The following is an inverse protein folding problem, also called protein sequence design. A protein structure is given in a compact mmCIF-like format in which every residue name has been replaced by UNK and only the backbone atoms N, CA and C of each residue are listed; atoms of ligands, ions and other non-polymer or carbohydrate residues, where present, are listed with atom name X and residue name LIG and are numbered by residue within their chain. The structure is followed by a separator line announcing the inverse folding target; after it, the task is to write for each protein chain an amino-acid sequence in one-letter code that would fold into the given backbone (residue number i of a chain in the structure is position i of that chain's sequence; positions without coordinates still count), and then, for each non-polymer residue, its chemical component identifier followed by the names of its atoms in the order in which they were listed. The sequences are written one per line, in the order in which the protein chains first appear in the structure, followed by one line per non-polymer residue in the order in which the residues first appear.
data_IF_967822520074
#
_entry.id   IF_967822520074
#
_cell.length_a   1.000
_cell.length_b   1.000
_cell.length_c   1.000
_cell.angle_alpha   90.00
_cell.angle_beta   90.00
_cell.angle_gamma   90.00
#
_symmetry.space_group_name_H-M   'P 1'
#
loop_
_entity.id
_entity.type
_entity.pdbx_description
1 polymer ?
#
# COMPACT_ATOMS: atom_id res chain seq x y z
N UNK A 1 26.59 -1.14 -9.37
CA UNK A 1 24.76 -0.83 -8.81
C UNK A 1 24.72 -1.76 -8.00
N UNK A 2 24.66 -1.59 -6.92
CA UNK A 2 24.09 -2.16 -5.56
C UNK A 2 22.89 -2.65 -5.81
N UNK A 3 22.58 -4.17 -6.20
CA UNK A 3 21.04 -4.86 -6.28
C UNK A 3 20.86 -5.05 -4.85
N UNK A 4 19.73 -4.38 -4.72
CA UNK A 4 19.14 -4.71 -2.97
C UNK A 4 18.06 -5.81 -3.21
N UNK A 5 18.07 -6.56 -2.63
CA UNK A 5 17.29 -8.04 -1.95
C UNK A 5 16.90 -7.46 -1.36
N UNK A 6 15.16 -7.83 -1.34
CA UNK A 6 14.02 -7.50 -0.24
C UNK A 6 13.37 -9.10 -0.05
N UNK A 7 12.62 -9.02 1.29
CA UNK A 7 11.77 -10.16 1.76
C UNK A 7 10.80 -10.06 1.23
N UNK A 8 10.27 -11.22 0.90
CA UNK A 8 8.38 -11.11 0.66
C UNK A 8 7.96 -10.27 2.21
N UNK A 9 6.64 -9.21 2.11
CA UNK A 9 6.29 -8.90 2.92
C UNK A 9 5.62 -9.89 3.95
N UNK A 10 5.91 -9.74 5.23
CA UNK A 10 5.41 -10.86 6.02
C UNK A 10 4.78 -9.85 7.25
N UNK A 11 3.20 -11.15 8.06
CA UNK A 11 2.71 -9.90 8.86
C UNK A 11 3.65 -9.41 10.09
N UNK A 12 3.45 -8.19 10.51
CA UNK A 12 4.26 -8.06 11.63
C UNK A 12 4.06 -8.76 12.96
N UNK A 13 5.42 -9.12 13.44
CA UNK A 13 5.37 -9.65 13.95
C UNK A 13 4.64 -8.96 15.41
N UNK A 14 4.52 -9.25 17.02
CA UNK A 14 3.72 -8.49 17.52
C UNK A 14 5.09 -8.60 18.46
N UNK A 15 5.67 -9.45 18.67
CA UNK A 15 7.16 -9.67 19.57
C UNK A 15 8.31 -9.07 19.15
N UNK A 16 8.32 -8.31 17.83
CA UNK A 16 9.15 -7.08 17.20
C UNK A 16 10.15 -6.53 18.05
N UNK A 17 11.45 -6.16 18.08
CA UNK A 17 12.03 -5.48 18.85
C UNK A 17 11.87 -4.25 18.87
N UNK A 18 11.66 -3.18 19.57
CA UNK A 18 11.48 -1.88 19.56
C UNK A 18 12.12 -0.59 19.18
N UNK A 19 13.43 -1.23 18.87
CA UNK A 19 14.75 -0.52 18.52
C UNK A 19 14.72 -0.71 16.79
N UNK A 20 14.03 -1.98 16.39
CA UNK A 20 14.15 -2.08 14.86
C UNK A 20 12.92 -1.40 14.46
N UNK A 21 12.28 -1.25 14.99
CA UNK A 21 11.06 -0.19 14.18
C UNK A 21 11.57 1.27 14.58
N UNK A 22 12.43 1.48 15.53
CA UNK A 22 13.00 2.80 15.79
C UNK A 22 13.56 2.83 15.05
N UNK A 23 14.78 2.50 14.16
CA UNK A 23 15.99 2.84 13.06
C UNK A 23 14.86 2.99 12.02
N UNK A 24 13.76 2.44 11.90
CA UNK A 24 13.09 2.81 10.31
C UNK A 24 12.94 3.86 9.74
N UNK A 25 13.25 4.81 9.00
CA UNK A 25 12.94 6.11 8.59
C UNK A 25 12.26 6.09 7.20
N UNK A 26 11.66 6.21 6.71
CA UNK A 26 10.57 7.09 5.54
C UNK A 26 10.85 8.45 4.89
N UNK A 27 11.06 8.97 5.98
CA UNK A 27 11.63 10.96 6.18
C UNK A 27 9.79 11.29 6.65
N UNK A 28 9.37 10.74 6.64
CA UNK A 28 7.69 11.07 6.94
C UNK A 28 7.47 11.00 8.72
N UNK A 29 7.85 12.13 9.76
CA UNK A 29 7.92 11.96 11.10
C UNK A 29 6.30 11.07 11.23
N UNK A 30 5.45 10.87 10.79
CA UNK A 30 3.84 10.55 11.17
C UNK A 30 4.00 8.65 10.81
N UNK A 31 4.78 8.52 10.03
CA UNK A 31 4.53 7.80 9.10
C UNK A 31 5.41 6.43 10.15
N UNK A 32 6.79 7.01 10.24
CA UNK A 32 7.77 6.56 11.44
C UNK A 32 7.36 6.21 12.47
N UNK A 33 5.97 7.75 13.27
CA UNK A 33 5.81 7.90 14.43
C UNK A 33 5.01 6.54 14.84
N UNK A 34 3.99 6.24 13.76
CA UNK A 34 2.83 5.08 13.79
C UNK A 34 2.81 3.88 13.63
N UNK A 35 4.48 3.85 12.49
CA UNK A 35 5.06 2.48 12.87
C UNK A 35 5.51 1.96 14.25
N UNK A 36 6.36 3.15 15.24
CA UNK A 36 7.10 2.72 16.27
C UNK A 36 5.43 2.74 17.29
N UNK A 37 4.78 3.43 17.37
CA UNK A 37 3.85 3.26 18.95
C UNK A 37 2.20 2.79 18.84
N UNK A 38 1.83 2.57 17.16
CA UNK A 38 0.28 2.13 16.98
C UNK A 38 0.26 0.81 15.90
N UNK A 39 1.20 0.09 15.33
CA UNK A 39 1.08 -0.68 14.23
C UNK A 39 1.50 -1.77 15.13
N UNK A 40 2.03 -2.33 16.37
CA UNK A 40 1.86 -3.47 17.28
C UNK A 40 0.49 -3.37 17.34
N UNK A 41 0.14 -2.45 18.59
CA UNK A 41 -1.02 -2.42 19.48
C UNK A 41 -1.99 -2.77 18.09
N UNK A 42 -2.11 -2.30 16.78
CA UNK A 42 -3.46 -2.05 15.99
C UNK A 42 -3.47 -3.82 15.50
N UNK A 43 -2.59 -4.27 15.23
CA UNK A 43 -2.16 -5.61 14.76
C UNK A 43 -2.80 -6.38 15.84
N UNK A 44 -2.54 -6.55 17.44
CA UNK A 44 -3.01 -7.29 17.82
C UNK A 44 -4.69 -7.16 18.79
N UNK A 45 -5.08 -6.21 18.76
CA UNK A 45 -6.23 -5.69 18.37
C UNK A 45 -7.35 -5.59 17.31
N UNK A 46 -6.73 -5.96 16.11
CA UNK A 46 -7.50 -6.20 14.85
C UNK A 46 -7.40 -5.48 14.19
N UNK A 47 -7.49 -3.86 14.63
CA UNK A 47 -7.68 -2.83 14.09
C UNK A 47 -7.36 -2.05 12.31
N UNK A 48 -5.59 -2.94 12.39
CA UNK A 48 -5.43 -2.89 11.01
C UNK A 48 -4.66 -4.66 10.99
N UNK A 49 -4.12 -4.63 9.92
CA UNK A 49 -2.87 -5.55 9.25
C UNK A 49 -1.54 -4.78 9.06
N UNK A 50 -0.54 -5.05 9.92
CA UNK A 50 0.45 -4.35 9.04
C UNK A 50 1.30 -5.80 8.40
N UNK A 51 2.31 -5.17 7.28
CA UNK A 51 3.11 -6.41 6.58
C UNK A 51 4.36 -5.54 6.57
N UNK A 52 5.70 -6.29 6.90
CA UNK A 52 6.87 -5.72 6.64
C UNK A 52 7.70 -5.91 5.59
N UNK A 53 8.28 -5.72 4.97
CA UNK A 53 9.38 -6.25 4.22
C UNK A 53 11.18 -6.33 4.96
N UNK A 54 12.00 -6.62 4.97
CA UNK A 54 13.01 -6.77 5.60
C UNK A 54 14.28 -6.58 4.46
N UNK A 55 14.99 -6.29 4.88
CA UNK A 55 16.43 -6.17 3.90
C UNK A 55 17.21 -7.04 4.35
N UNK A 56 18.27 -7.57 3.52
CA UNK A 56 19.39 -8.88 3.78
C UNK A 56 20.18 -8.98 5.36
N UNK A 57 20.05 -7.78 5.35
CA UNK A 57 20.36 -7.41 6.79
C UNK A 57 19.53 -7.59 8.20
N UNK A 58 17.96 -7.73 7.86
CA UNK A 58 17.21 -8.12 8.91
C UNK A 58 16.36 -6.85 8.90
N UNK A 59 16.83 -5.60 8.56
CA UNK A 59 16.49 -4.51 8.95
C UNK A 59 15.25 -4.15 7.81
N UNK A 60 14.42 -3.46 8.52
CA UNK A 60 13.10 -2.87 8.04
C UNK A 60 13.22 -2.34 6.60
N UNK A 61 12.68 -3.11 5.63
CA UNK A 61 13.00 -2.02 4.02
C UNK A 61 11.35 -1.06 3.83
N UNK A 62 10.81 -1.54 4.64
CA UNK A 62 9.01 -0.68 3.56
C UNK A 62 8.09 -1.59 4.77
N UNK A 63 6.91 -0.75 4.47
CA UNK A 63 5.97 -1.78 5.25
C UNK A 63 4.60 -0.78 4.52
N UNK A 64 3.72 -2.04 4.63
CA UNK A 64 2.01 -1.35 5.13
C UNK A 64 1.05 -1.39 5.46
N UNK A 65 0.04 -1.27 5.71
CA UNK A 65 -0.98 -1.71 6.67
C UNK A 65 -2.62 -1.65 5.68
N UNK A 66 -2.89 -3.07 6.31
CA UNK A 66 -4.80 -3.04 5.34
C UNK A 66 -5.51 -3.03 6.25
N UNK A 67 -6.69 -2.39 6.39
CA UNK A 67 -7.90 -2.60 7.03
C UNK A 67 -8.88 -2.34 5.95
N UNK A 68 -10.48 -2.58 7.11
CA UNK A 68 -11.91 -2.92 6.21
C UNK A 68 -12.37 -1.23 6.36
N UNK A 69 -13.02 -1.31 5.08
CA UNK A 69 -13.24 0.23 4.69
C UNK A 69 -14.97 -0.32 3.97
N UNK A 70 -15.38 1.38 4.01
CA UNK A 70 -16.61 1.07 2.41
C UNK A 70 -16.51 2.28 1.97
N UNK A 71 -17.02 2.22 0.69
CA UNK A 71 -16.65 3.56 0.03
C UNK A 71 -17.99 3.84 -0.99
N UNK A 72 -18.79 5.16 -0.38
CA UNK A 72 -19.79 5.29 -1.04
C UNK A 72 -20.18 6.01 -1.91
N UNK A 73 -21.22 5.80 -2.73
CA UNK A 73 -21.78 6.12 -4.02
C UNK A 73 -21.57 7.38 -4.27
N UNK A 74 -21.66 8.50 -3.29
CA UNK A 74 -21.59 9.46 -3.49
C UNK A 74 -19.94 9.90 -3.86
N UNK A 75 -19.23 9.11 -3.49
CA UNK A 75 -17.67 9.41 -4.09
C UNK A 75 -17.37 8.78 -5.57
N UNK A 76 -18.23 8.17 -6.09
CA UNK A 76 -18.23 7.53 -7.74
C UNK A 76 -19.00 8.19 -8.82
N UNK A 77 -18.48 7.73 -9.79
CA UNK A 77 -18.86 8.51 -10.94
C UNK A 77 -20.15 7.27 -11.23
N UNK A 78 -21.07 7.79 -11.69
CA UNK A 78 -22.39 7.04 -12.48
C UNK A 78 -22.12 5.51 -13.15
N UNK A 79 -21.17 5.49 -13.46
CA UNK A 79 -20.88 4.22 -14.43
C UNK A 79 -20.11 3.10 -13.22
N UNK A 80 -19.61 3.65 -12.35
CA UNK A 80 -19.38 2.66 -11.25
C UNK A 80 -20.51 2.13 -9.85
N UNK A 81 -21.19 3.10 -9.28
CA UNK A 81 -21.92 2.39 -8.68
C UNK A 81 -23.00 1.66 -9.60
N UNK A 82 -23.62 1.74 -10.97
CA UNK A 82 -24.04 0.98 -11.43
C UNK A 82 -24.87 -0.36 -10.77
N UNK A 83 -25.72 -1.27 -10.05
CA UNK A 83 -26.41 -2.43 -10.22
C UNK A 83 -25.08 -2.84 -8.54
N UNK A 84 -24.70 -1.94 -7.69
CA UNK A 84 -23.79 -2.06 -6.41
C UNK A 84 -24.25 -1.74 -5.44
N UNK A 85 -23.91 -2.32 -5.10
CA UNK A 85 -24.59 -2.22 -3.14
C UNK A 85 -23.79 -0.52 -2.49
N UNK A 86 -24.64 -0.42 -1.30
CA UNK A 86 -23.98 1.32 -1.33
C UNK A 86 -24.35 0.87 0.87
N UNK A 87 -23.41 1.16 0.99
CA UNK A 87 -21.76 1.43 0.46
C UNK A 87 -21.22 0.61 -0.27
N UNK A 88 -19.94 0.20 -0.66
CA UNK A 88 -19.28 -0.63 -1.00
C UNK A 88 -18.01 -1.62 -0.86
N UNK A 89 -18.11 -2.23 -0.13
CA UNK A 89 -16.87 -3.57 0.63
C UNK A 89 -15.70 -2.94 0.10
N UNK A 90 -14.73 -2.50 0.74
CA UNK A 90 -13.41 -2.17 0.23
C UNK A 90 -12.12 -2.61 1.37
N UNK A 91 -10.98 -2.78 0.93
CA UNK A 91 -10.20 -2.84 1.44
C UNK A 91 -9.37 -1.49 1.51
N UNK A 92 -9.15 -0.52 2.96
CA UNK A 92 -8.43 0.64 2.64
C UNK A 92 -7.07 0.59 3.16
N UNK A 93 -5.53 0.65 1.97
CA UNK A 93 -4.36 1.13 2.21
C UNK A 93 -4.07 2.01 3.21
N UNK A 94 -4.03 1.56 4.46
CA UNK A 94 -4.20 3.07 5.21
C UNK A 94 -2.78 3.66 5.42
N UNK A 95 -1.72 2.94 5.25
CA UNK A 95 -0.29 3.14 4.90
C UNK A 95 0.64 2.33 4.43
N UNK A 96 1.59 3.23 3.86
CA UNK A 96 2.32 2.45 2.78
C UNK A 96 4.08 3.53 2.88
N UNK A 97 4.70 2.61 3.23
CA UNK A 97 6.03 3.51 3.55
C UNK A 97 7.20 2.48 2.90
N UNK A 98 8.29 3.31 2.62
CA UNK A 98 9.53 2.98 1.57
C UNK A 98 10.57 3.34 2.86
N UNK A 99 11.66 3.10 3.76
CA UNK A 99 12.94 3.76 4.42
C UNK A 99 13.59 4.34 3.19
N UNK A 100 14.06 5.20 3.25
CA UNK A 100 14.83 6.59 2.95
C UNK A 100 15.90 5.33 2.15
N UNK A 101 16.60 4.84 2.62
CA UNK A 101 17.81 4.11 2.37
C UNK A 101 17.45 2.93 0.85
N UNK A 102 15.98 2.49 0.73
CA UNK A 102 15.46 1.86 -0.31
C UNK A 102 14.57 2.51 -1.43
N UNK A 103 14.56 3.60 -1.62
CA UNK A 103 13.25 4.85 -2.15
C UNK A 103 13.92 4.82 -3.60
N UNK A 104 13.17 4.47 -4.54
CA UNK A 104 13.47 4.99 -5.84
C UNK A 104 13.98 3.47 -6.09
N UNK A 105 13.90 2.14 -5.85
CA UNK A 105 14.39 1.24 -5.99
C UNK A 105 13.09 -0.03 -6.35
N UNK A 106 11.83 0.43 -6.46
CA UNK A 106 10.67 -0.24 -6.93
C UNK A 106 10.01 -0.90 -5.55
N UNK A 107 10.23 -1.02 -4.28
CA UNK A 107 9.82 -1.32 -3.68
C UNK A 107 8.57 -1.24 -3.06
N UNK A 108 8.37 -0.33 -3.13
CA UNK A 108 7.35 0.52 -2.62
C UNK A 108 5.92 0.06 -3.42
N UNK A 109 6.33 0.03 -5.13
CA UNK A 109 5.20 -1.04 -6.07
C UNK A 109 5.35 -2.13 -5.85
N UNK A 110 6.04 -2.79 -5.40
CA UNK A 110 5.95 -4.60 -4.76
C UNK A 110 5.60 -4.59 -3.41
N UNK A 111 5.58 -3.79 -2.73
CA UNK A 111 4.67 -3.73 -1.44
C UNK A 111 3.21 -3.29 -1.61
N UNK A 112 2.87 -2.65 -2.92
CA UNK A 112 1.75 -2.61 -3.08
C UNK A 112 0.90 -3.44 -4.23
N UNK A 113 1.90 -4.09 -4.77
CA UNK A 113 1.22 -5.63 -5.66
C UNK A 113 0.73 -6.76 -4.65
N UNK A 114 1.87 -6.47 -3.38
CA UNK A 114 1.63 -8.03 -2.39
C UNK A 114 0.17 -7.24 -1.49
N UNK A 115 0.12 -6.18 -1.45
CA UNK A 115 -1.33 -5.14 -0.77
C UNK A 115 -2.75 -6.17 -1.43
N UNK A 116 -2.74 -5.20 -3.20
CA UNK A 116 -3.38 -6.05 -4.06
C UNK A 116 -3.93 -7.64 -4.17
N UNK A 117 -2.78 -8.11 -3.74
CA UNK A 117 -3.09 -9.94 -3.98
C UNK A 117 -3.73 -10.06 -2.72
N UNK A 118 -3.56 -9.21 -1.53
CA UNK A 118 -4.25 -9.62 -0.22
C UNK A 118 -5.89 -9.31 -0.65
N UNK A 119 -5.83 -8.04 -1.01
CA UNK A 119 -7.26 -7.50 -1.07
C UNK A 119 -7.94 -8.17 -2.38
N UNK A 120 -7.27 -9.21 -3.32
CA UNK A 120 -7.90 -10.39 -3.99
C UNK A 120 -8.06 -11.21 -3.06
N UNK A 121 -7.32 -11.95 -2.37
CA UNK A 121 -7.67 -13.05 -1.19
C UNK A 121 -9.08 -12.64 -0.65
N UNK A 122 -9.04 -11.42 0.43
CA UNK A 122 -10.04 -11.28 1.12
C UNK A 122 -11.74 -10.87 -0.19
N UNK A 123 -11.69 -10.48 -1.25
CA UNK A 123 -12.47 -10.59 -2.09
C UNK A 123 -13.40 -12.22 -2.55
N UNK A 124 -12.56 -12.97 -2.20
CA UNK A 124 -12.67 -14.06 -2.52
C UNK A 124 -13.45 -14.63 -1.48
N UNK A 125 -12.91 -14.79 -0.12
CA UNK A 125 -13.85 -14.73 0.69
C UNK A 125 -14.87 -13.95 1.43
N UNK A 126 -14.91 -12.49 1.64
CA UNK A 126 -15.95 -12.32 2.37
C UNK A 126 -16.71 -11.45 1.31
N UNK A 127 -16.37 -11.16 0.09
CA UNK A 127 -16.73 -9.79 -0.96
C UNK A 127 -15.78 -8.34 -0.45
N UNK A 128 -14.89 -8.32 -1.53
CA UNK A 128 -14.26 -6.62 -1.62
C UNK A 128 -14.26 -6.38 -3.49
N UNK A 129 -14.69 -5.12 -3.25
CA UNK A 129 -14.88 -4.70 -4.57
C UNK A 129 -13.44 -4.03 -4.63
N UNK A 130 -12.83 -3.35 -4.31
CA UNK A 130 -11.81 -2.24 -4.17
C UNK A 130 -10.73 -2.35 -3.00
N UNK A 131 -9.11 -2.03 -3.61
CA UNK A 131 -8.34 -1.55 -2.71
C UNK A 131 -8.42 -0.03 -2.89
N UNK A 132 -8.84 0.48 -1.67
CA UNK A 132 -8.79 1.84 -1.42
C UNK A 132 -7.39 2.87 -1.19
N UNK A 133 -7.22 4.27 -1.52
CA UNK A 133 -6.39 4.83 -0.24
C UNK A 133 -6.45 5.90 -0.65
N UNK A 134 -6.27 6.77 0.77
CA UNK A 134 -6.69 8.26 0.39
C UNK A 134 -4.81 9.07 0.83
N UNK A 135 -4.65 9.24 -0.53
CA UNK A 135 -3.14 9.83 -0.87
C UNK A 135 -3.06 11.03 0.16
N UNK A 136 -2.06 12.13 -0.02
CA UNK A 136 -1.64 13.11 0.84
C UNK A 136 -1.31 14.00 0.26
N UNK A 137 -0.91 14.20 -1.52
CA UNK A 137 -0.57 15.07 -1.93
C UNK A 137 -0.77 14.64 -3.57
N UNK A 138 -0.44 15.53 -4.25
CA UNK A 138 -0.47 15.43 -6.11
C UNK A 138 0.69 14.18 -5.98
N UNK A 139 1.91 14.51 -4.98
CA UNK A 139 2.97 13.17 -6.00
C UNK A 139 2.36 11.72 -5.33
N UNK A 140 1.87 11.88 -4.10
CA UNK A 140 1.50 10.61 -3.86
C UNK A 140 0.46 9.83 -4.91
N UNK A 141 -0.88 10.88 -4.95
CA UNK A 141 -1.72 10.71 -6.60
C UNK A 141 -1.40 10.18 -7.49
N UNK A 142 -0.26 11.03 -8.13
CA UNK A 142 0.13 10.37 -9.51
C UNK A 142 0.93 8.92 -9.01
N UNK A 143 1.68 8.68 -8.20
CA UNK A 143 1.87 7.34 -8.10
C UNK A 143 0.97 6.25 -8.23
N UNK A 144 -0.03 6.33 -7.22
CA UNK A 144 -1.48 5.85 -7.50
C UNK A 144 -1.81 5.62 -8.99
N UNK A 145 -2.18 6.76 -9.57
CA UNK A 145 -2.31 6.98 -10.78
C UNK A 145 -1.81 5.97 -11.62
N UNK A 146 -0.63 6.23 -11.51
CA UNK A 146 0.61 5.43 -12.81
C UNK A 146 0.09 4.23 -12.41
N UNK A 147 0.00 3.23 -11.52
CA UNK A 147 -0.25 2.10 -11.10
C UNK A 147 -2.17 1.62 -11.34
N UNK A 148 -2.61 2.75 -11.61
CA UNK A 148 -4.51 1.75 -12.36
C UNK A 148 -4.73 2.37 -11.11
N UNK A 149 -4.61 3.04 -10.26
CA UNK A 149 -5.75 3.61 -9.18
C UNK A 149 -6.62 4.84 -10.40
N UNK A 150 -7.83 4.77 -9.84
CA UNK A 150 -8.84 5.85 -10.36
C UNK A 150 -9.13 6.75 -8.67
N UNK A 151 -9.52 8.53 -9.57
CA UNK A 151 -10.19 8.87 -8.41
C UNK A 151 -11.20 8.73 -7.95
N UNK A 152 -11.78 9.24 -6.95
CA UNK A 152 -13.00 9.40 -6.49
C UNK A 152 -13.25 11.11 -6.93
N UNK A 153 -15.08 11.19 -7.29
CA UNK A 153 -15.40 12.32 -7.83
C UNK A 153 -15.01 13.77 -6.40
N UNK A 154 -15.36 13.36 -5.61
CA UNK A 154 -15.40 14.17 -4.06
C UNK A 154 -14.88 13.48 -3.08
N UNK A 155 -14.11 14.38 -2.45
CA UNK A 155 -13.21 13.95 -0.97
C UNK A 155 -12.36 14.92 -0.46
N UNK A 156 -12.31 15.31 0.16
CA UNK A 156 -11.17 16.15 0.78
C UNK A 156 -11.41 15.34 2.45
N UNK A 157 -10.33 14.62 2.83
CA UNK A 157 -8.82 14.40 1.94
C UNK A 157 -9.27 13.79 0.72
N UNK A 158 -8.43 13.59 -0.94
CA UNK A 158 -8.91 12.78 -1.49
C UNK A 158 -8.40 11.55 -1.21
N UNK A 159 -9.48 10.58 -1.97
CA UNK A 159 -9.34 8.97 -2.38
C UNK A 159 -8.91 8.62 -3.65
N UNK A 160 -8.44 7.57 -3.88
CA UNK A 160 -8.50 6.49 -4.97
C UNK A 160 -8.75 5.38 -5.04
N UNK A 161 -9.42 4.66 -5.61
CA UNK A 161 -9.65 3.22 -5.64
C UNK A 161 -9.09 2.67 -7.29
N UNK A 162 -8.53 1.25 -6.67
CA UNK A 162 -7.94 -0.02 -8.12
C UNK A 162 -9.26 -0.84 -7.41
N UNK A 163 -9.90 -0.98 -8.51
CA UNK A 163 -11.25 -2.25 -9.01
C UNK A 163 -10.35 -3.95 -8.75
N UNK A 164 -10.76 -4.45 -7.83
CA UNK A 164 -9.99 -6.26 -7.65
C UNK A 164 -10.18 -6.53 -9.21
N UNK A 165 -10.99 -6.92 -9.92
CA UNK A 165 -11.48 -7.16 -11.26
C UNK A 165 -10.73 -7.33 -11.85
N UNK A 166 -9.97 -5.86 -12.10
CA UNK A 166 -8.57 -5.61 -12.85
C UNK A 166 -7.80 -6.33 -12.53
N UNK A 167 -7.56 -6.37 -11.31
CA UNK A 167 -6.49 -7.22 -11.05
C UNK A 167 -6.17 -8.73 -11.06
N UNK A 168 -7.74 -8.74 -11.04
CA UNK A 168 -8.22 -10.59 -11.60
C UNK A 168 -7.52 -11.10 -13.13
N UNK A 169 -8.06 -9.75 -13.99
CA UNK A 169 -7.49 -10.12 -15.05
C UNK A 169 -6.02 -10.05 -15.53
N UNK A 170 -5.50 -10.99 -16.54
CA UNK A 170 -3.92 -10.57 -16.88
C UNK A 170 -4.02 -9.46 -17.58
N UNK A 171 -4.87 -8.09 -17.23
CA UNK A 171 -3.85 -6.96 -18.22
C UNK A 171 -3.54 -5.82 -17.69
N UNK A 172 -3.49 -6.05 -16.18
CA UNK A 172 -3.05 -4.75 -14.95
C UNK A 172 -1.29 -4.67 -15.42
N UNK A 173 -0.92 -3.81 -15.42
CA UNK A 173 0.68 -3.73 -15.17
C UNK A 173 1.72 -3.89 -14.46
N UNK A 174 0.30 -3.95 -13.23
CA UNK A 174 1.06 -4.45 -11.44
C UNK A 174 1.26 -6.16 -11.67
N UNK A 175 0.96 -6.66 -12.31
CA UNK A 175 1.16 -8.05 -12.37
C UNK A 175 2.70 -8.54 -13.07
N UNK A 176 2.61 -7.85 -14.18
CA UNK A 176 4.16 -7.77 -15.05
C UNK A 176 5.37 -7.58 -14.41
N UNK A 177 5.14 -6.84 -13.46
CA UNK A 177 6.33 -6.41 -12.49
C UNK A 177 6.62 -7.23 -11.20
N UNK A 178 5.64 -7.79 -10.84
CA UNK A 178 5.91 -8.96 -9.64
C UNK A 178 6.18 -10.61 -10.19
N UNK A 179 6.76 -10.74 -11.39
CA UNK A 179 6.86 -11.87 -12.34
C UNK A 179 8.92 -11.67 -12.81
N UNK A 180 9.09 -11.13 -13.13
CA UNK A 180 10.10 -11.14 -13.61
C UNK A 180 11.49 -11.01 -12.03
N UNK A 181 11.91 -12.13 -12.52
CA UNK A 181 13.11 -12.41 -11.67
C UNK A 181 14.07 -11.03 -12.05
N UNK A 182 14.23 -10.39 -11.26
CA UNK A 182 14.83 -8.77 -10.93
C UNK A 182 16.48 -9.23 -11.52
N UNK A 183 16.46 -9.26 -12.75
CA UNK A 183 17.86 -9.00 -13.74
C UNK A 183 17.95 -7.52 -13.70
N UNK A 184 18.79 -7.02 -13.52
CA UNK A 184 19.34 -5.68 -13.33
C UNK A 184 19.24 -4.78 -14.39
N UNK A 185 18.96 -5.23 -15.52
CA UNK A 185 19.16 -4.29 -16.82
C UNK A 185 17.33 -3.90 -17.02
N UNK A 186 16.92 -3.95 -16.56
CA UNK A 186 15.16 -3.37 -16.43
C UNK A 186 15.13 -2.43 -15.84
N UNK A 187 15.70 -2.01 -14.61
CA UNK A 187 15.26 -1.05 -13.68
C UNK A 187 16.20 0.61 -14.47
N UNK A 188 15.13 1.41 -14.94
CA UNK A 188 15.22 2.83 -14.80
C UNK A 188 15.23 3.34 -13.47
N UNK A 189 16.72 3.97 -12.90
CA UNK A 189 16.07 4.39 -11.85
C UNK A 189 15.68 5.69 -11.37
N UNK A 190 15.15 6.22 -12.43
CA UNK A 190 14.30 7.52 -12.78
C UNK A 190 13.07 7.65 -12.48
N UNK A 191 12.31 6.29 -12.50
CA UNK A 191 10.77 6.36 -12.87
C UNK A 191 10.08 5.63 -11.86
N UNK A 192 10.43 5.14 -10.39
CA UNK A 192 9.51 4.39 -8.85
C UNK A 192 9.94 4.84 -7.64
N UNK A 193 10.21 6.28 -7.53
CA UNK A 193 9.97 6.56 -6.13
C UNK A 193 8.71 7.12 -5.48
N UNK A 194 8.34 6.57 -4.26
CA UNK A 194 7.65 6.88 -3.40
C UNK A 194 8.28 7.82 -2.37
N UNK A 195 7.88 9.25 -2.37
CA UNK A 195 8.43 9.95 -1.51
C UNK A 195 8.33 9.36 -0.10
N UNK A 196 8.42 9.62 0.70
CA UNK A 196 8.13 10.22 2.14
C UNK A 196 6.54 11.11 1.99
N UNK A 197 5.76 10.61 2.74
CA UNK A 197 4.47 10.64 3.51
C UNK A 197 3.37 10.75 3.21
N UNK A 198 2.38 10.00 4.44
CA UNK A 198 0.89 9.78 4.38
C UNK A 198 0.46 10.10 5.98
N UNK A 199 0.24 11.46 6.65
CA UNK A 199 -0.50 11.12 7.78
C UNK A 199 -2.29 11.52 7.49
N UNK A 200 -2.64 10.60 8.65
CA UNK A 200 -4.40 11.22 8.54
C UNK A 200 -4.52 12.10 9.80
N UNK A 201 -5.53 12.56 9.30
CA UNK A 201 -5.84 13.23 10.93
C UNK A 201 -6.87 12.31 11.52
N UNK A 202 -6.38 12.34 12.81
CA UNK A 202 -7.51 11.07 13.72
C UNK A 202 -8.47 12.12 13.83
N UNK A 203 -9.99 11.26 14.38
CA UNK A 203 -10.75 11.78 14.97
C UNK A 203 -10.51 12.36 15.92
#
# INVERSE_FOLDING_TARGET
MTVYSFSKPLPLDPDIPQDALDRFDCDVPVLNQWLRTRSVHNEKYGNSRTYVAFDEGGSIAGYFCISNAVLDHDRLSAGFRRNKLNPLPCCLLGRLAVDKRYQGQGLGGALLVEALKITQGVSRMSGCWALVVQPKGEKEIGFYEHLGFRRCKVGDPPMLFFEIEHFTNKRSPLQTEGRRDCSPSDLNPNRTSLPASSTLPQP
#
